data_IF_122363889437
#
_entry.id   IF_122363889437
#
_cell.length_a   1.000
_cell.length_b   1.000
_cell.length_c   1.000
_cell.angle_alpha   90.00
_cell.angle_beta   90.00
_cell.angle_gamma   90.00
#
_symmetry.space_group_name_H-M   'P 1'
#
loop_
_entity.id
_entity.type
_entity.pdbx_description
1 polymer ?
#
# COMPACT_ATOMS: atom_id res chain seq x y z
N UNK A 1 -8.13 -18.86 -15.00
CA UNK A 1 -9.54 -18.80 -15.81
C UNK A 1 -11.19 -17.92 -15.11
N UNK A 2 -10.62 -18.11 -13.50
CA UNK A 2 -11.54 -16.95 -13.41
C UNK A 2 -11.53 -15.43 -13.35
N UNK A 3 -10.31 -14.74 -13.51
CA UNK A 3 -9.95 -13.57 -13.97
C UNK A 3 -9.83 -13.07 -15.22
N UNK A 4 -10.24 -14.41 -16.23
CA UNK A 4 -10.60 -13.83 -17.73
C UNK A 4 -12.23 -13.48 -17.64
N UNK A 5 -12.91 -14.52 -16.99
CA UNK A 5 -14.15 -14.15 -17.11
C UNK A 5 -14.22 -12.52 -16.11
N UNK A 6 -13.70 -12.19 -15.04
CA UNK A 6 -14.10 -10.71 -14.44
C UNK A 6 -14.30 -9.37 -15.39
N UNK A 7 -12.40 -9.59 -16.06
CA UNK A 7 -12.19 -8.56 -16.59
C UNK A 7 -13.20 -8.25 -18.27
N UNK A 8 -13.22 -9.87 -18.89
CA UNK A 8 -14.05 -9.66 -20.41
C UNK A 8 -15.05 -10.08 -20.51
N UNK A 9 -16.10 -10.52 -19.06
CA UNK A 9 -17.45 -10.58 -18.84
C UNK A 9 -17.98 -9.73 -17.96
N UNK A 10 -17.31 -9.58 -16.64
CA UNK A 10 -18.33 -9.45 -15.87
C UNK A 10 -18.29 -7.71 -15.41
N UNK A 11 -17.31 -7.22 -15.71
CA UNK A 11 -16.62 -5.66 -16.01
C UNK A 11 -17.43 -5.15 -16.82
N UNK A 12 -17.08 -5.63 -17.95
CA UNK A 12 -17.71 -5.06 -19.59
C UNK A 12 -18.95 -5.09 -19.29
N UNK A 13 -19.61 -6.09 -18.88
CA UNK A 13 -21.27 -6.87 -19.49
C UNK A 13 -21.68 -5.71 -18.28
N UNK A 14 -21.74 -6.08 -16.80
CA UNK A 14 -22.45 -5.93 -15.98
C UNK A 14 -21.90 -4.18 -15.13
N UNK A 15 -20.81 -4.57 -14.48
CA UNK A 15 -20.28 -3.31 -14.07
C UNK A 15 -20.10 -1.97 -14.72
N UNK A 16 -19.83 -1.69 -16.00
CA UNK A 16 -19.82 -0.47 -16.94
C UNK A 16 -21.12 -0.13 -16.94
N UNK A 17 -22.10 -0.90 -17.45
CA UNK A 17 -23.43 -0.84 -18.04
C UNK A 17 -24.30 -0.45 -16.65
N UNK A 18 -24.18 -1.27 -15.44
CA UNK A 18 -24.30 -0.41 -14.40
C UNK A 18 -23.78 1.02 -14.07
N UNK A 19 -23.04 1.15 -14.14
CA UNK A 19 -21.92 2.83 -13.35
C UNK A 19 -22.77 3.88 -14.59
N UNK A 20 -22.52 3.42 -15.82
CA UNK A 20 -22.98 4.63 -16.50
C UNK A 20 -24.96 5.05 -16.78
N UNK A 21 -25.64 3.87 -16.21
CA UNK A 21 -26.80 4.36 -15.64
C UNK A 21 -26.96 5.15 -14.54
N UNK A 22 -26.26 4.62 -13.74
CA UNK A 22 -26.04 5.61 -12.56
C UNK A 22 -25.66 6.81 -12.26
N UNK A 23 -24.73 6.92 -13.48
CA UNK A 23 -23.80 8.02 -13.58
C UNK A 23 -24.73 8.99 -14.39
N UNK A 24 -25.56 8.54 -15.54
CA UNK A 24 -26.69 8.90 -16.03
C UNK A 24 -27.85 9.41 -15.16
N UNK A 25 -28.41 8.58 -14.17
CA UNK A 25 -28.90 9.42 -13.60
C UNK A 25 -29.05 10.27 -12.31
N UNK A 26 -27.43 10.26 -12.06
CA UNK A 26 -27.54 10.84 -11.07
C UNK A 26 -27.42 13.03 -11.83
N UNK A 27 -26.54 12.67 -13.06
CA UNK A 27 -26.46 13.65 -13.96
C UNK A 27 -27.70 14.06 -14.29
N UNK A 28 -28.90 13.26 -15.16
CA UNK A 28 -30.29 13.40 -14.79
C UNK A 28 -31.02 14.63 -13.76
N UNK A 29 -30.74 13.96 -12.39
CA UNK A 29 -30.98 14.43 -11.49
C UNK A 29 -30.37 15.87 -10.94
N UNK A 30 -29.12 16.38 -11.91
CA UNK A 30 -28.41 17.41 -11.23
C UNK A 30 -27.81 17.27 -10.16
N UNK A 31 -27.37 16.15 -9.77
CA UNK A 31 -25.98 16.08 -8.76
C UNK A 31 -24.57 16.19 -8.94
N UNK A 32 -24.72 15.68 -10.20
CA UNK A 32 -22.72 15.83 -11.15
C UNK A 32 -23.33 16.57 -12.13
N UNK A 33 -21.80 17.55 -12.69
CA UNK A 33 -22.07 18.29 -14.05
C UNK A 33 -21.57 17.44 -15.22
N UNK A 34 -21.28 16.12 -15.10
CA UNK A 34 -21.49 15.25 -16.31
C UNK A 34 -21.37 14.16 -16.69
N UNK A 35 -22.43 13.55 -17.51
CA UNK A 35 -22.54 12.06 -16.93
C UNK A 35 -21.95 11.50 -17.08
N UNK A 36 -20.55 11.85 -18.07
CA UNK A 36 -19.34 10.47 -18.21
C UNK A 36 -18.31 10.78 -16.94
N UNK A 37 -18.06 9.66 -16.09
CA UNK A 37 -17.44 9.98 -14.76
C UNK A 37 -16.67 8.52 -14.79
N UNK A 38 -14.94 9.10 -15.18
CA UNK A 38 -14.21 7.81 -15.20
C UNK A 38 -14.14 7.35 -14.07
N UNK A 39 -14.01 5.12 -14.25
CA UNK A 39 -14.04 4.45 -13.08
C UNK A 39 -13.21 3.30 -13.58
N UNK A 40 -12.33 3.11 -12.38
CA UNK A 40 -11.39 2.03 -12.30
C UNK A 40 -11.97 1.21 -11.80
N UNK A 41 -11.59 0.07 -12.37
CA UNK A 41 -12.14 -1.57 -11.61
C UNK A 41 -11.17 -2.29 -10.83
N UNK A 42 -11.10 -2.86 -9.88
CA UNK A 42 -10.54 -3.57 -9.22
C UNK A 42 -11.24 -5.09 -9.02
N UNK A 43 -10.56 -6.16 -9.89
CA UNK A 43 -11.28 -7.79 -9.34
C UNK A 43 -10.60 -7.50 -7.76
N UNK A 44 -11.77 -8.53 -7.03
CA UNK A 44 -11.37 -9.18 -5.87
C UNK A 44 -10.30 -10.22 -5.81
N UNK A 45 -9.23 -9.78 -5.30
CA UNK A 45 -7.91 -11.09 -5.09
C UNK A 45 -8.52 -12.07 -4.44
N UNK A 46 -7.59 -13.42 -5.32
CA UNK A 46 -8.30 -14.59 -4.70
C UNK A 46 -7.21 -14.71 -3.70
N UNK A 47 -8.34 -15.46 -2.56
CA UNK A 47 -7.90 -15.78 -1.24
C UNK A 47 -6.53 -16.80 -1.56
N UNK A 48 -5.34 -15.65 -1.09
CA UNK A 48 -3.90 -16.25 -0.71
C UNK A 48 -3.83 -17.50 -0.65
N UNK A 49 -3.18 -18.46 -1.00
CA UNK A 49 -2.72 -20.25 -0.35
C UNK A 49 -2.02 -20.19 0.69
N UNK A 50 -0.98 -18.49 0.76
CA UNK A 50 -0.19 -18.84 1.53
C UNK A 50 -0.14 -17.01 1.85
N UNK A 51 -0.69 -16.59 2.81
CA UNK A 51 -1.09 -15.43 2.96
C UNK A 51 0.59 -14.55 3.43
N UNK A 52 1.20 -15.55 4.24
CA UNK A 52 2.87 -14.81 4.42
C UNK A 52 3.55 -14.77 3.51
N UNK A 53 3.34 -15.43 2.10
CA UNK A 53 4.34 -15.46 0.94
C UNK A 53 4.37 -14.35 0.38
N UNK A 54 2.82 -14.11 -0.04
CA UNK A 54 1.94 -13.20 -1.17
C UNK A 54 2.63 -12.17 -0.22
N UNK A 55 2.43 -11.64 1.02
CA UNK A 55 2.92 -10.48 1.67
C UNK A 55 4.34 -10.17 1.62
N UNK A 56 5.30 -10.97 1.65
CA UNK A 56 6.44 -10.64 1.47
C UNK A 56 6.70 -10.48 -0.14
N UNK A 57 5.70 -11.41 -1.05
CA UNK A 57 6.41 -10.94 -2.35
C UNK A 57 5.87 -9.89 -2.77
N UNK A 58 4.82 -9.29 -2.31
CA UNK A 58 4.50 -7.91 -2.48
C UNK A 58 5.29 -6.84 -1.93
N UNK A 59 5.74 -6.95 -0.49
CA UNK A 59 6.81 -6.27 -0.21
C UNK A 59 8.01 -6.52 -1.30
N UNK A 60 8.84 -7.56 -1.52
CA UNK A 60 9.53 -7.54 -2.55
C UNK A 60 9.51 -6.47 -3.85
N UNK A 61 8.00 -6.61 -4.52
CA UNK A 61 7.80 -6.38 -5.16
C UNK A 61 7.92 -4.32 -5.30
N UNK A 62 7.50 -3.92 -3.96
CA UNK A 62 7.75 -2.18 -3.78
C UNK A 62 9.03 -2.15 -3.77
N UNK A 63 9.81 -2.97 -3.11
CA UNK A 63 11.67 -2.52 -2.92
C UNK A 63 12.22 -2.83 -4.28
N UNK A 64 12.04 -3.83 -5.03
CA UNK A 64 12.15 -3.47 -6.64
C UNK A 64 12.13 -2.64 -7.42
N UNK A 65 10.48 -1.97 -6.99
CA UNK A 65 9.91 -1.00 -7.88
C UNK A 65 9.02 -1.46 -8.71
N UNK A 66 8.74 -2.69 -8.99
CA UNK A 66 8.22 -3.44 -9.88
C UNK A 66 6.91 -3.05 -9.49
N UNK A 67 5.92 -2.69 -8.35
CA UNK A 67 4.81 -2.48 -8.05
C UNK A 67 4.97 -1.51 -6.48
N UNK A 68 3.70 -0.69 -7.07
CA UNK A 68 3.72 0.89 -5.79
C UNK A 68 2.70 -0.04 -4.90
N UNK A 69 2.94 1.20 -3.83
CA UNK A 69 2.51 0.80 -2.34
C UNK A 69 1.06 1.31 -3.04
N UNK A 70 0.74 2.25 -3.41
CA UNK A 70 -0.98 2.55 -3.97
C UNK A 70 -1.69 1.34 -4.75
N UNK A 71 -0.96 1.08 -5.73
CA UNK A 71 -1.23 -0.54 -6.76
C UNK A 71 -2.12 -1.84 -6.03
N UNK A 72 -0.83 -2.08 -4.54
CA UNK A 72 -1.14 -3.00 -3.35
C UNK A 72 -2.26 -3.03 -2.83
N UNK A 73 -2.87 -1.46 -2.70
CA UNK A 73 -3.59 -1.13 -1.76
C UNK A 73 -5.19 -1.25 -2.67
N UNK A 74 -5.22 -0.75 -3.75
CA UNK A 74 -6.30 -0.63 -4.61
C UNK A 74 -6.43 -2.30 -5.23
N UNK A 75 -5.47 -3.08 -5.16
CA UNK A 75 -5.54 -4.57 -5.33
C UNK A 75 -6.38 -5.02 -3.80
N UNK A 76 -6.36 -4.83 -3.18
CA UNK A 76 -7.09 -5.21 -1.43
C UNK A 76 -8.36 -4.86 -1.56
N UNK A 77 -8.81 -3.62 -2.91
CA UNK A 77 -10.29 -3.29 -2.75
C UNK A 77 -10.19 -1.92 -2.01
N UNK A 78 -9.30 -1.03 -1.81
CA UNK A 78 -9.21 0.14 -0.76
C UNK A 78 -8.89 1.17 -1.51
N UNK A 79 -9.29 2.41 -1.04
CA UNK A 79 -8.54 3.38 -1.51
C UNK A 79 -7.19 3.91 -0.78
N UNK A 80 -6.22 3.95 -1.55
CA UNK A 80 -5.01 4.11 -1.06
C UNK A 80 -4.73 5.49 -0.26
N UNK A 81 -5.05 6.71 -0.87
CA UNK A 81 -5.23 8.07 -0.13
C UNK A 81 -5.84 7.84 1.46
N UNK A 82 -6.96 6.92 1.14
CA UNK A 82 -7.81 6.91 2.68
C UNK A 82 -6.89 5.92 3.50
N UNK A 83 -6.38 4.83 2.86
CA UNK A 83 -5.66 4.24 4.01
C UNK A 83 -4.05 4.99 4.61
N UNK A 84 -3.54 5.97 3.64
CA UNK A 84 -2.95 6.68 4.37
C UNK A 84 -2.70 7.42 5.08
N UNK A 85 -4.10 8.39 5.16
CA UNK A 85 -4.17 9.25 6.01
C UNK A 85 -5.39 8.87 7.09
N UNK A 86 -5.12 6.92 7.16
CA UNK A 86 -5.55 6.42 8.50
C UNK A 86 -4.79 6.00 8.80
N UNK A 87 -3.29 5.39 8.52
CA UNK A 87 -2.09 5.13 8.79
C UNK A 87 -1.43 6.54 9.32
N UNK A 88 -1.41 7.53 8.83
CA UNK A 88 -0.82 8.78 9.76
C UNK A 88 -1.86 9.42 11.02
N UNK A 89 -2.83 9.10 10.63
CA UNK A 89 -3.62 9.45 11.98
C UNK A 89 -3.64 8.57 13.28
N UNK A 90 -3.26 7.34 12.80
CA UNK A 90 -3.04 6.33 13.89
C UNK A 90 -1.72 6.09 14.37
N UNK A 91 -0.50 6.70 13.60
CA UNK A 91 0.79 7.00 14.23
C UNK A 91 0.41 8.20 15.20
N UNK A 92 0.05 9.54 14.85
CA UNK A 92 0.03 10.53 15.38
C UNK A 92 -0.75 10.31 16.94
N UNK A 93 -1.89 9.26 16.89
CA UNK A 93 -2.85 8.82 18.35
C UNK A 93 -1.36 7.82 19.18
N UNK A 94 -0.48 6.90 18.10
CA UNK A 94 0.26 6.39 19.28
C UNK A 94 0.86 7.20 19.57
N UNK A 95 1.69 8.21 18.50
CA UNK A 95 3.02 9.44 19.70
C UNK A 95 2.00 9.97 20.54
N UNK A 96 0.74 10.23 20.71
CA UNK A 96 0.40 10.98 21.31
C UNK A 96 0.32 10.06 23.16
N UNK A 97 -0.22 8.42 22.54
CA UNK A 97 0.11 8.19 23.85
C UNK A 97 0.69 6.93 24.29
N UNK A 98 2.24 7.60 23.31
CA UNK A 98 3.74 6.88 24.04
C UNK A 98 3.98 5.80 23.82
N UNK A 99 2.90 5.25 22.52
CA UNK A 99 2.64 3.69 22.15
C UNK A 99 3.74 3.42 21.36
N UNK A 100 4.96 2.02 21.50
CA UNK A 100 5.71 1.85 20.39
C UNK A 100 5.68 0.17 19.91
N UNK A 101 4.68 0.53 18.64
CA UNK A 101 4.56 -1.01 18.17
C UNK A 101 5.60 -1.59 17.24
N UNK A 102 5.67 -3.11 17.23
CA UNK A 102 6.67 -3.60 16.41
C UNK A 102 6.46 -3.27 14.74
N UNK A 103 4.95 -2.39 14.45
CA UNK A 103 4.33 -2.55 13.05
C UNK A 103 4.53 -1.49 12.71
N UNK A 104 5.41 -0.05 13.69
CA UNK A 104 6.21 1.15 12.87
C UNK A 104 7.69 1.23 12.78
N UNK A 105 7.73 0.77 11.30
CA UNK A 105 9.19 0.58 10.91
C UNK A 105 10.10 2.39 10.90
N UNK A 106 9.30 3.33 11.56
CA UNK A 106 9.62 4.81 12.18
C UNK A 106 10.78 4.53 13.24
N UNK A 107 10.38 3.78 14.23
CA UNK A 107 10.78 3.23 15.64
C UNK A 107 11.62 2.17 16.32
N UNK A 108 10.84 1.43 15.20
CA UNK A 108 11.26 -0.49 15.51
C UNK A 108 11.70 -1.31 14.14
N UNK A 109 13.01 -1.81 13.85
CA UNK A 109 13.49 -2.60 12.69
C UNK A 109 12.69 -3.84 13.11
N UNK A 110 12.39 -5.16 11.53
CA UNK A 110 11.51 -5.58 11.92
C UNK A 110 12.19 -7.15 12.74
N UNK A 111 13.02 -6.30 13.37
CA UNK A 111 13.79 -7.21 14.80
C UNK A 111 13.35 -6.83 15.89
N UNK A 112 12.42 -5.83 16.17
CA UNK A 112 11.82 -5.41 17.28
C UNK A 112 13.11 -4.31 18.00
N UNK A 113 14.70 -3.85 17.47
CA UNK A 113 15.28 -3.22 17.55
C UNK A 113 15.34 -1.83 17.12
N UNK A 114 15.00 -0.73 18.08
CA UNK A 114 14.64 0.05 18.17
C UNK A 114 15.66 1.12 17.03
N UNK A 115 14.95 2.13 15.72
CA UNK A 115 15.64 2.43 15.08
C UNK A 115 16.12 4.06 15.34
N UNK A 116 17.27 4.00 15.89
CA UNK A 116 17.65 5.81 16.35
C UNK A 116 17.94 6.29 14.93
N UNK A 117 17.34 7.73 15.09
CA UNK A 117 16.99 9.20 14.32
C UNK A 117 17.44 9.99 14.93
N UNK A 118 19.32 9.45 14.63
CA UNK A 118 19.76 10.66 15.32
C UNK A 118 20.92 10.42 14.01
N UNK A 119 21.25 11.76 13.55
CA UNK A 119 22.21 11.99 12.53
C UNK A 119 23.69 12.44 13.42
N UNK A 120 24.31 11.91 14.06
CA UNK A 120 25.58 12.09 14.80
C UNK A 120 26.03 11.34 15.17
N UNK A 121 25.63 9.87 15.00
CA UNK A 121 26.15 8.71 15.35
C UNK A 121 27.18 7.65 15.03
N UNK A 122 27.26 8.09 13.36
CA UNK A 122 28.59 7.64 12.55
C UNK A 122 29.45 8.47 12.06
N UNK A 123 29.96 8.56 13.29
CA UNK A 123 31.70 8.50 13.22
C UNK A 123 32.27 7.93 14.11
N UNK A 124 33.23 6.94 14.20
CA UNK A 124 34.38 6.45 15.11
C UNK A 124 34.20 4.63 15.27
N UNK A 125 34.41 3.92 14.23
CA UNK A 125 36.31 3.69 14.23
C UNK A 125 36.57 2.47 13.26
N UNK A 126 37.35 3.66 12.89
CA UNK A 126 38.62 2.46 11.54
C UNK A 126 39.34 1.70 12.37
N UNK A 127 40.06 0.98 12.41
CA UNK A 127 40.93 0.42 13.42
C UNK A 127 41.82 0.22 11.84
N UNK A 128 43.03 1.01 11.33
CA UNK A 128 43.93 0.98 11.10
C UNK A 128 44.98 -0.06 10.77
N UNK A 129 44.82 -0.55 9.67
CA UNK A 129 46.09 -1.64 9.60
C UNK A 129 47.47 -1.69 10.19
N UNK A 130 47.45 -1.96 10.97
CA UNK A 130 49.64 -1.77 11.56
C UNK A 130 50.15 -2.48 10.70
N UNK A 131 51.35 -2.12 10.28
CA UNK A 131 52.56 -2.93 10.29
C UNK A 131 53.31 -3.54 10.86
N UNK A 132 53.49 -4.74 10.41
CA UNK A 132 54.62 -5.25 12.05
C UNK A 132 55.25 -6.71 10.58
N UNK A 133 56.47 -6.13 9.89
CA UNK A 133 57.01 -6.65 9.49
C UNK A 133 58.12 -7.23 10.92
N UNK A 134 58.50 -8.45 10.76
CA UNK A 134 59.64 -9.83 11.05
C UNK A 134 59.50 -10.55 10.45
#
# INVERSE_FOLDING_TARGET
>A
MIDAVQWQLFIPMLCAPVWRWFTEAAWAAGRIPTPDVPVEWSPPKFEAVDPQKDAMANLLSIRSGTMTLAEVIAQQGRNPDAVLAEIAATNAKLDALGLVLDSDPRRVTKTGSAQSNDPAADTTTDPAPTDQQD
#
